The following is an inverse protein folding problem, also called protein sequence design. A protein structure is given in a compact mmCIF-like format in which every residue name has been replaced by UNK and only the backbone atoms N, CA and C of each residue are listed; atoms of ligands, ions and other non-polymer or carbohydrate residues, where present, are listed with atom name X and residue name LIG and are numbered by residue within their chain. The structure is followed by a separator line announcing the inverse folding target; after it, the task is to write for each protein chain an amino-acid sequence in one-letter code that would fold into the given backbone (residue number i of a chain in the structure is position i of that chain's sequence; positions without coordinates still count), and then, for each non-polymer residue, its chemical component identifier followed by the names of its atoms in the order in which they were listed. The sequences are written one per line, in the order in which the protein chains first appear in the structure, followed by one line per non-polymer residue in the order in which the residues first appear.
data_IF_459569770962
#
_entry.id   IF_459569770962
#
_cell.length_a   1.000
_cell.length_b   1.000
_cell.length_c   1.000
_cell.angle_alpha   90.00
_cell.angle_beta   90.00
_cell.angle_gamma   90.00
#
_symmetry.space_group_name_H-M   'P 1'
#
loop_
_entity.id
_entity.type
_entity.pdbx_description
1 polymer ?
#
# COMPACT_ATOMS: atom_id res chain seq x y z
N UNK A 1 27.49 4.53 18.12
CA UNK A 1 26.81 5.58 19.40
C UNK A 1 25.47 4.93 19.37
N UNK A 2 25.31 4.74 21.07
CA UNK A 2 24.32 4.15 21.73
C UNK A 2 23.63 5.20 22.04
N UNK A 3 22.37 5.43 21.67
CA UNK A 3 21.22 6.44 22.56
C UNK A 3 20.96 5.73 23.70
N UNK A 4 20.88 6.32 25.19
CA UNK A 4 20.04 5.72 25.83
C UNK A 4 18.91 6.27 26.50
N UNK A 5 17.86 5.40 25.86
CA UNK A 5 16.34 6.38 26.01
C UNK A 5 15.88 5.58 27.58
N UNK A 6 16.63 6.33 28.45
CA UNK A 6 15.96 6.63 29.94
C UNK A 6 14.81 7.52 29.94
N UNK A 7 13.76 7.64 30.39
CA UNK A 7 12.31 8.48 29.99
C UNK A 7 11.33 7.93 29.17
N UNK A 8 10.71 7.82 29.73
CA UNK A 8 8.76 7.13 29.28
C UNK A 8 8.29 7.89 27.85
N UNK A 9 8.20 6.64 26.90
CA UNK A 9 7.25 7.32 25.79
C UNK A 9 7.85 9.15 24.70
N UNK A 10 8.83 8.05 23.78
CA UNK A 10 9.35 9.02 22.82
C UNK A 10 8.35 8.64 21.42
N UNK A 11 6.73 9.64 22.25
CA UNK A 11 5.71 9.81 21.33
C UNK A 11 5.96 9.52 19.83
N UNK A 12 5.29 8.66 18.81
CA UNK A 12 5.66 8.47 17.36
C UNK A 12 4.76 9.43 17.16
N UNK A 13 4.40 10.87 17.28
CA UNK A 13 3.86 12.10 16.84
C UNK A 13 4.20 12.06 15.89
N UNK A 14 3.34 12.17 14.41
CA UNK A 14 3.23 12.81 13.43
C UNK A 14 3.60 14.05 12.98
N UNK A 15 5.70 14.15 11.98
CA UNK A 15 5.44 15.55 11.17
C UNK A 15 4.05 16.04 11.08
N UNK A 16 3.49 17.31 11.02
CA UNK A 16 2.38 17.49 10.34
C UNK A 16 2.53 17.85 8.74
N UNK A 17 1.20 16.97 8.51
CA UNK A 17 1.15 16.85 6.89
C UNK A 17 -0.03 15.81 6.45
N UNK A 18 -0.29 15.50 4.95
CA UNK A 18 -1.38 14.47 4.80
C UNK A 18 -0.98 13.24 4.82
N UNK A 19 -1.03 12.22 5.36
CA UNK A 19 -0.80 10.70 6.06
C UNK A 19 -0.37 10.13 4.72
N UNK A 20 0.69 9.57 4.96
CA UNK A 20 1.47 8.21 4.07
C UNK A 20 0.47 6.91 3.55
N UNK A 21 0.58 7.48 2.17
CA UNK A 21 -0.41 5.55 1.82
C UNK A 21 0.73 5.06 1.33
N UNK A 22 1.61 5.16 0.91
CA UNK A 22 2.46 4.36 -0.07
C UNK A 22 3.15 3.36 0.42
N UNK A 23 3.08 2.47 -0.31
CA UNK A 23 4.09 0.87 -0.50
C UNK A 23 5.07 0.82 -0.72
N UNK A 24 6.65 0.53 0.03
CA UNK A 24 7.56 0.24 0.32
C UNK A 24 7.98 -1.15 -0.10
N UNK A 25 8.54 -1.26 -1.39
CA UNK A 25 9.32 -2.68 -1.03
C UNK A 25 10.86 -2.26 -0.83
N UNK A 26 11.44 -3.22 -0.03
CA UNK A 26 12.51 -3.27 0.31
C UNK A 26 13.21 -5.34 -0.09
N UNK A 27 13.83 -5.46 -0.79
CA UNK A 27 14.47 -6.15 -1.20
C UNK A 27 16.32 -6.12 -0.88
N UNK A 28 16.60 -7.76 0.23
CA UNK A 28 17.82 -7.80 0.39
C UNK A 28 17.96 -8.64 -0.34
N UNK A 29 19.68 -9.09 -1.49
CA UNK A 29 19.91 -10.00 -1.84
C UNK A 29 21.16 -10.31 -1.18
N UNK A 30 21.38 -11.63 -0.36
CA UNK A 30 22.90 -12.12 -0.18
C UNK A 30 23.18 -12.49 -1.48
N UNK A 31 24.40 -12.37 -2.42
CA UNK A 31 24.71 -13.10 -3.40
C UNK A 31 25.70 -14.20 -2.84
N UNK A 32 25.23 -15.25 -3.85
CA UNK A 32 26.13 -16.24 -3.56
C UNK A 32 28.00 -16.42 -3.68
N UNK A 33 28.70 -16.96 -3.21
CA UNK A 33 30.22 -16.58 -3.48
C UNK A 33 30.67 -16.83 -5.07
N UNK A 34 31.11 -16.19 -5.58
CA UNK A 34 31.19 -15.94 -7.30
C UNK A 34 30.16 -15.93 -8.47
N UNK A 35 28.87 -15.51 -7.97
CA UNK A 35 27.50 -14.81 -8.47
C UNK A 35 27.45 -14.06 -8.43
N UNK A 36 28.50 -12.79 -8.16
CA UNK A 36 28.25 -11.57 -8.60
C UNK A 36 28.02 -11.01 -10.04
N UNK A 37 28.98 -11.41 -10.65
CA UNK A 37 28.52 -11.37 -12.14
C UNK A 37 27.60 -11.73 -12.43
N UNK A 38 26.88 -13.32 -12.96
CA UNK A 38 25.64 -13.48 -13.16
C UNK A 38 25.01 -12.63 -12.52
N UNK A 39 24.97 -12.11 -11.16
CA UNK A 39 23.57 -11.38 -10.85
C UNK A 39 23.32 -10.25 -11.35
N UNK A 40 24.54 -9.50 -11.27
CA UNK A 40 24.64 -7.93 -12.36
C UNK A 40 23.65 -8.32 -13.59
N UNK A 41 23.98 -9.25 -14.52
CA UNK A 41 23.51 -9.41 -15.53
C UNK A 41 21.69 -9.87 -15.29
N UNK A 42 21.43 -10.14 -14.66
CA UNK A 42 20.07 -10.77 -14.17
C UNK A 42 19.28 -9.49 -13.71
N UNK A 43 20.10 -8.61 -12.84
CA UNK A 43 20.01 -7.25 -12.37
C UNK A 43 19.45 -6.43 -12.93
N UNK A 44 20.51 -6.48 -14.36
CA UNK A 44 20.41 -5.40 -15.84
C UNK A 44 18.81 -5.86 -16.23
N UNK A 45 18.61 -7.77 -16.60
CA UNK A 45 17.54 -7.72 -17.03
C UNK A 45 16.00 -7.51 -16.60
N UNK A 46 16.17 -7.23 -15.18
CA UNK A 46 15.31 -7.07 -14.00
C UNK A 46 14.77 -5.38 -14.07
N UNK A 47 15.72 -4.49 -14.77
CA UNK A 47 15.57 -3.29 -14.69
C UNK A 47 14.86 -3.00 -16.00
N UNK A 48 15.54 -3.78 -17.48
CA UNK A 48 15.17 -3.43 -18.45
C UNK A 48 13.74 -3.92 -18.53
N UNK A 49 13.47 -4.86 -18.04
CA UNK A 49 11.57 -5.21 -17.82
C UNK A 49 10.55 -4.47 -16.98
N UNK A 50 11.35 -3.53 -16.06
CA UNK A 50 10.35 -2.38 -15.25
C UNK A 50 9.71 -1.60 -15.89
N UNK A 51 8.47 -1.16 -15.87
CA UNK A 51 7.89 -0.14 -15.72
C UNK A 51 8.00 0.81 -15.05
N UNK A 52 9.06 1.90 -15.63
CA UNK A 52 9.42 2.81 -14.55
C UNK A 52 8.04 4.04 -14.07
N UNK A 53 7.14 3.68 -14.85
CA UNK A 53 5.80 4.72 -14.23
C UNK A 53 4.91 4.25 -13.01
N UNK A 54 5.49 2.94 -12.72
CA UNK A 54 4.80 2.17 -11.05
C UNK A 54 5.89 2.99 -10.28
N UNK A 55 6.75 2.80 -10.28
CA UNK A 55 7.96 3.28 -9.30
C UNK A 55 7.91 4.75 -9.03
N UNK A 56 7.35 4.67 -7.73
CA UNK A 56 7.52 6.48 -7.49
C UNK A 56 8.99 6.86 -7.30
N UNK A 57 9.74 5.91 -6.50
CA UNK A 57 11.22 6.02 -6.09
C UNK A 57 12.01 4.86 -6.49
N UNK A 58 13.36 4.86 -6.86
CA UNK A 58 13.77 3.53 -6.86
C UNK A 58 15.58 3.87 -6.11
N UNK A 59 16.06 3.52 -4.94
CA UNK A 59 17.28 3.45 -4.29
C UNK A 59 17.93 2.27 -4.34
N UNK A 60 18.92 1.87 -4.46
CA UNK A 60 19.68 0.40 -4.62
C UNK A 60 20.67 1.09 -3.95
N UNK A 61 21.81 -0.19 -2.83
CA UNK A 61 23.16 0.26 -2.55
C UNK A 61 24.08 -1.36 -2.72
N UNK A 62 24.84 -1.56 -2.82
CA UNK A 62 25.65 -2.65 -2.17
C UNK A 62 26.75 -2.52 -1.44
N UNK A 63 26.87 -3.75 -1.25
CA UNK A 63 28.35 -3.47 0.21
C UNK A 63 28.57 -5.32 0.18
N UNK A 64 29.94 -5.17 -0.26
CA UNK A 64 30.57 -6.73 0.19
C UNK A 64 29.45 -7.78 -1.46
N UNK A 65 29.04 -8.73 -0.72
CA UNK A 65 28.16 -9.79 -1.44
C UNK A 65 26.56 -9.06 -1.29
N UNK A 66 26.35 -8.29 -0.59
CA UNK A 66 25.37 -7.23 0.28
C UNK A 66 24.64 -6.78 -1.28
N UNK A 67 23.48 -7.05 -1.57
CA UNK A 67 22.87 -5.91 -2.39
C UNK A 67 21.16 -5.76 -1.84
N UNK A 68 21.16 -4.45 -1.74
CA UNK A 68 19.60 -3.56 -1.29
C UNK A 68 19.09 -3.08 -2.09
N UNK A 69 17.47 -3.20 -2.50
CA UNK A 69 17.13 -1.66 -3.34
C UNK A 69 15.70 -1.77 -2.18
N UNK A 70 15.27 -0.35 -2.82
CA UNK A 70 14.34 0.42 -1.97
C UNK A 70 13.62 0.73 -3.12
N UNK A 71 11.99 0.49 -3.26
CA UNK A 71 10.90 1.27 -3.77
C UNK A 71 9.68 1.43 -3.72
N UNK A 72 9.01 2.88 -3.99
CA UNK A 72 8.38 3.33 -3.06
C UNK A 72 7.14 2.91 -4.27
N UNK A 73 5.73 2.93 -3.98
CA UNK A 73 4.95 3.08 -4.98
C UNK A 73 3.39 3.42 -4.66
N UNK A 74 2.56 4.05 -5.15
CA UNK A 74 1.16 4.27 -4.78
C UNK A 74 0.48 3.46 -3.61
N UNK A 75 0.20 2.61 -4.30
CA UNK A 75 -0.05 0.83 -3.48
C UNK A 75 0.04 -0.28 -3.94
N UNK A 76 -0.53 -1.11 -3.29
CA UNK A 76 -0.42 -2.61 -3.59
C UNK A 76 -0.49 -3.25 -5.03
N UNK A 77 -1.23 -2.20 -6.14
CA UNK A 77 -1.00 -2.62 -7.47
C UNK A 77 0.06 -2.51 -8.16
N UNK A 78 0.53 -1.68 -7.62
CA UNK A 78 2.13 -1.36 -8.14
C UNK A 78 2.91 -2.30 -8.02
N UNK A 79 3.22 -2.85 -6.56
CA UNK A 79 3.73 -3.79 -6.35
C UNK A 79 3.89 -5.00 -6.77
N UNK A 80 2.43 -5.50 -7.06
CA UNK A 80 2.16 -6.89 -7.96
C UNK A 80 2.75 -6.38 -9.15
N UNK A 81 2.15 -5.67 -9.82
CA UNK A 81 2.40 -5.43 -11.55
C UNK A 81 4.35 -5.10 -11.48
N UNK A 82 4.70 -4.71 -10.90
CA UNK A 82 6.19 -4.48 -10.75
C UNK A 82 6.90 -6.28 -10.91
N UNK A 83 6.33 -6.89 -9.58
CA UNK A 83 7.39 -7.93 -9.53
C UNK A 83 6.66 -8.90 -10.93
N UNK A 84 5.75 -8.83 -11.13
CA UNK A 84 5.10 -9.59 -12.72
C UNK A 84 6.13 -9.03 -13.75
N UNK A 85 6.55 -7.96 -13.97
CA UNK A 85 7.08 -7.60 -14.55
C UNK A 85 8.39 -8.37 -14.41
N UNK A 86 9.46 -8.13 -13.50
CA UNK A 86 10.10 -9.05 -13.33
C UNK A 86 10.33 -10.44 -13.09
N UNK A 87 9.10 -11.15 -13.46
CA UNK A 87 9.23 -12.39 -12.29
C UNK A 87 10.70 -13.30 -13.51
N UNK A 88 10.61 -13.37 -14.40
CA UNK A 88 11.12 -14.24 -14.95
C UNK A 88 13.19 -13.61 -14.30
N UNK A 89 13.60 -13.07 -14.59
CA UNK A 89 14.38 -12.64 -14.14
C UNK A 89 15.14 -12.21 -12.80
N UNK A 90 13.72 -12.00 -11.64
CA UNK A 90 13.68 -12.37 -10.05
C UNK A 90 14.11 -13.57 -10.06
N UNK A 91 13.22 -15.05 -10.83
CA UNK A 91 13.47 -16.15 -10.42
C UNK A 91 14.92 -16.64 -10.54
N UNK A 92 15.84 -15.71 -11.55
CA UNK A 92 17.29 -16.16 -11.70
C UNK A 92 17.77 -15.91 -10.38
N UNK A 93 17.57 -14.64 -10.00
CA UNK A 93 18.06 -13.76 -9.08
C UNK A 93 18.05 -14.15 -7.79
N UNK A 94 16.75 -15.51 -7.44
CA UNK A 94 16.89 -15.91 -6.12
C UNK A 94 17.66 -17.30 -6.47
N UNK A 95 17.76 -17.66 -7.37
CA UNK A 95 19.17 -18.80 -7.37
C UNK A 95 20.51 -18.49 -7.10
N UNK A 96 20.79 -17.19 -7.47
CA UNK A 96 21.97 -16.33 -7.10
C UNK A 96 22.54 -15.94 -5.65
N UNK A 97 21.04 -15.87 -5.21
CA UNK A 97 21.60 -15.16 -4.07
C UNK A 97 20.12 -15.80 -2.34
N UNK A 98 20.38 -15.14 -1.85
CA UNK A 98 19.06 -15.09 -0.90
C UNK A 98 18.45 -13.86 -0.27
N UNK A 99 17.44 -14.32 -0.54
CA UNK A 99 16.22 -13.00 -1.03
C UNK A 99 14.95 -13.19 0.44
N UNK A 100 15.81 -11.16 1.03
CA UNK A 100 14.80 -11.08 2.55
C UNK A 100 14.12 -10.28 1.37
N UNK A 101 12.62 -10.18 1.21
CA UNK A 101 11.84 -9.42 0.52
C UNK A 101 11.00 -8.40 2.33
N UNK A 102 11.11 -7.24 2.09
CA UNK A 102 10.00 -6.43 3.17
C UNK A 102 8.80 -5.63 2.58
N UNK A 103 7.82 -5.70 2.64
CA UNK A 103 7.05 -5.03 2.28
C UNK A 103 6.42 -4.19 3.60
N UNK A 104 6.39 -2.80 3.60
CA UNK A 104 5.64 -1.55 4.37
C UNK A 104 4.53 -0.65 3.68
N UNK A 105 3.39 -1.00 4.24
CA UNK A 105 2.32 0.05 3.39
C UNK A 105 1.22 0.06 4.69
N UNK A 106 -0.11 0.78 3.99
CA UNK A 106 -1.21 0.49 4.66
C UNK A 106 -2.00 -1.08 5.32
N UNK A 107 -2.82 -1.11 5.91
CA UNK A 107 -3.20 -2.37 6.58
C UNK A 107 -3.80 -2.72 5.32
N UNK A 108 -4.79 -2.21 4.51
CA UNK A 108 -5.41 -2.88 3.18
C UNK A 108 -4.25 -3.32 1.88
N UNK A 109 -3.42 -2.59 2.17
CA UNK A 109 -2.41 -2.62 1.27
C UNK A 109 -1.76 -4.34 1.59
N UNK A 110 -1.21 -3.83 2.88
CA UNK A 110 -0.63 -5.33 3.04
C UNK A 110 -1.44 -6.40 3.21
N UNK A 111 -2.89 -6.92 3.71
CA UNK A 111 -3.62 -7.85 3.23
C UNK A 111 -4.11 -8.09 1.88
N UNK A 112 -3.63 -6.94 0.63
CA UNK A 112 -4.06 -7.43 -0.22
C UNK A 112 -2.60 -7.90 -0.97
N UNK A 113 -1.49 -7.44 -0.58
CA UNK A 113 -0.07 -8.30 -1.23
C UNK A 113 0.15 -9.18 -0.79
N UNK A 114 -0.18 -9.45 0.30
CA UNK A 114 0.28 -10.55 1.56
C UNK A 114 0.38 -12.26 0.79
N UNK A 115 -0.88 -12.64 0.77
CA UNK A 115 -1.24 -13.78 -0.28
C UNK A 115 0.05 -13.82 -1.68
N UNK A 116 -0.28 -12.83 -2.35
CA UNK A 116 0.75 -13.07 -3.65
C UNK A 116 1.76 -12.95 -3.64
N UNK A 117 2.30 -11.93 -2.85
CA UNK A 117 4.15 -11.78 -2.46
C UNK A 117 4.31 -13.39 -1.51
N UNK A 118 3.76 -14.24 -0.72
CA UNK A 118 4.40 -15.24 -0.26
C UNK A 118 4.28 -16.44 -0.86
N UNK A 119 3.25 -16.72 -2.32
CA UNK A 119 3.32 -17.31 -3.01
C UNK A 119 5.10 -17.49 -3.84
N UNK A 120 5.80 -16.17 -3.84
CA UNK A 120 6.66 -15.81 -4.85
C UNK A 120 7.92 -15.88 -3.78
N UNK A 121 7.48 -15.26 -2.06
CA UNK A 121 8.82 -15.21 -1.50
C UNK A 121 8.08 -15.45 -0.01
N UNK A 122 7.61 -16.77 0.33
CA UNK A 122 7.35 -17.24 1.35
C UNK A 122 8.36 -16.93 2.93
N UNK A 123 9.16 -16.54 2.97
CA UNK A 123 9.95 -15.40 3.57
C UNK A 123 9.42 -14.37 3.81
N UNK A 124 8.50 -13.86 3.13
CA UNK A 124 8.42 -11.62 2.88
C UNK A 124 7.88 -11.44 4.03
N UNK A 125 8.35 -10.33 4.86
CA UNK A 125 7.69 -9.74 5.90
C UNK A 125 7.04 -8.63 5.59
N UNK A 126 5.75 -8.33 5.89
CA UNK A 126 5.26 -7.39 5.96
C UNK A 126 4.84 -6.61 6.81
N UNK A 127 5.11 -5.41 6.95
CA UNK A 127 5.22 -4.24 7.75
C UNK A 127 3.69 -3.24 7.53
N UNK A 128 2.58 -3.07 8.91
CA UNK A 128 1.73 -2.46 8.65
C UNK A 128 2.02 -1.24 9.49
N UNK A 129 1.54 -0.19 8.41
CA UNK A 129 1.61 1.54 9.14
C UNK A 129 0.99 1.74 9.98
N UNK A 130 1.24 2.10 11.15
CA UNK A 130 0.35 2.90 12.32
C UNK A 130 -0.20 3.89 11.71
N UNK A 131 -1.20 3.86 12.14
CA UNK A 131 -2.01 5.50 12.43
C UNK A 131 -1.78 6.27 12.54
N UNK A 132 -1.19 7.33 11.88
CA UNK A 132 -0.61 8.44 12.03
C UNK A 132 0.36 8.72 12.56
N UNK A 133 1.63 7.28 11.80
CA UNK A 133 3.20 6.94 12.09
C UNK A 133 3.85 7.86 11.22
N UNK A 134 3.53 8.45 10.43
CA UNK A 134 3.92 8.91 8.90
C UNK A 134 3.28 9.59 8.10
N UNK A 135 4.10 11.04 8.31
CA UNK A 135 3.28 12.12 6.99
C UNK A 135 3.84 12.53 6.23
N UNK A 136 3.55 13.01 5.00
CA UNK A 136 4.59 13.30 3.94
C UNK A 136 4.75 14.99 4.26
N UNK A 137 5.89 15.34 3.98
CA UNK A 137 6.43 16.73 4.39
C UNK A 137 5.12 17.65 3.13
N UNK A 138 4.34 18.40 3.58
CA UNK A 138 3.81 19.25 2.76
C UNK A 138 4.61 20.11 2.45
N UNK A 139 4.62 20.31 0.96
CA UNK A 139 5.20 21.65 0.41
C UNK A 139 4.45 23.02 0.55
N UNK A 140 4.44 23.82 1.05
CA UNK A 140 4.14 24.45 1.47
C UNK A 140 3.52 25.67 0.61
N UNK A 141 3.93 25.69 -0.63
CA UNK A 141 3.68 25.85 -2.23
C UNK A 141 2.36 25.46 -2.66
N UNK A 142 2.53 24.10 -2.63
CA UNK A 142 1.14 23.22 -3.20
C UNK A 142 -0.06 23.33 -1.99
N UNK A 143 0.35 23.69 -0.45
CA UNK A 143 -1.05 23.98 0.42
C UNK A 143 -1.59 25.20 0.02
N UNK A 144 -0.92 26.25 -0.35
CA UNK A 144 -1.30 27.91 -0.64
C UNK A 144 -2.39 27.13 -2.04
N UNK A 145 -1.57 26.85 -2.76
CA UNK A 145 -2.64 26.64 -3.92
C UNK A 145 -4.03 26.05 -3.70
N UNK A 146 -3.57 24.37 -3.24
CA UNK A 146 -4.96 23.81 -2.33
C UNK A 146 -5.78 24.81 -1.66
N UNK A 147 -5.88 25.61 -0.86
CA UNK A 147 -6.33 26.40 -0.15
C UNK A 147 -6.71 27.19 -0.96
N UNK A 148 -6.15 28.00 -2.04
CA UNK A 148 -6.65 29.09 -3.27
C UNK A 148 -7.74 27.93 -3.78
N UNK A 149 -7.65 27.25 -4.20
CA UNK A 149 -8.54 26.39 -4.93
C UNK A 149 -10.12 26.11 -4.13
N UNK A 150 -9.61 25.58 -3.07
CA UNK A 150 -10.94 25.30 -1.92
C UNK A 150 -11.63 26.52 -1.55
N UNK A 151 -11.48 28.03 -1.90
CA UNK A 151 -11.90 29.15 -1.45
C UNK A 151 -13.19 29.49 -2.39
N UNK A 152 -12.57 29.04 -3.70
CA UNK A 152 -13.55 29.39 -4.59
C UNK A 152 -14.98 28.15 -4.94
N UNK A 153 -14.46 26.73 -4.13
CA UNK A 153 -15.93 26.14 -3.73
C UNK A 153 -16.94 26.54 -2.35
N UNK A 154 -16.54 27.40 -1.99
CA UNK A 154 -18.11 27.74 -1.11
C UNK A 154 -19.00 27.96 -1.82
N UNK A 155 -19.94 26.93 -1.42
CA UNK A 155 -21.79 26.93 -1.65
C UNK A 155 -22.05 28.16 -1.42
N UNK A 156 -23.31 28.87 -2.23
CA UNK A 156 -23.78 30.28 -1.86
C UNK A 156 -24.81 29.53 -1.55
N UNK A 157 -25.12 29.14 -0.02
CA UNK A 157 -26.73 28.78 -0.01
C UNK A 157 -27.73 29.98 0.19
N UNK A 158 -28.51 29.85 -0.75
CA UNK A 158 -29.39 30.80 -1.13
C UNK A 158 -30.71 30.07 -0.01
N UNK A 159 -31.31 30.55 0.30
CA UNK A 159 -32.26 30.34 1.43
C UNK A 159 -34.14 29.23 0.48
N UNK A 160 -34.30 28.81 1.21
CA UNK A 160 -35.65 27.82 1.10
C UNK A 160 -35.70 27.30 2.42
N UNK A 161 -36.94 28.73 2.52
CA UNK A 161 -37.70 28.57 4.15
C UNK A 161 -38.93 27.39 4.13
N UNK A 162 -39.14 26.32 5.10
CA UNK A 162 -39.74 25.12 5.40
C UNK A 162 -41.08 26.40 5.50
N UNK A 163 -42.21 25.34 4.14
CA UNK A 163 -43.83 25.82 4.39
C UNK A 163 -44.17 24.25 4.92
N UNK A 164 -45.07 24.45 5.92
CA UNK A 164 -45.53 23.34 6.78
C UNK A 164 -47.26 23.31 5.64
N UNK A 165 -47.41 21.53 5.57
CA UNK A 165 -48.69 21.03 6.08
C UNK A 165 -49.92 21.75 5.40
N UNK A 166 -51.08 20.31 5.39
CA UNK A 166 -51.20 19.63 6.73
C UNK A 166 -51.52 18.27 5.59
N UNK A 167 -52.04 17.30 6.51
CA UNK A 167 -52.16 16.02 6.98
C UNK A 167 -53.95 15.85 5.89
N UNK A 168 -53.62 14.26 5.43
CA UNK A 168 -55.16 13.70 6.02
C UNK A 168 -55.03 12.39 5.59
N UNK A 169 -55.57 11.33 5.95
CA UNK A 169 -55.62 9.96 5.74
C UNK A 169 -56.89 8.98 5.40
N UNK A 170 -56.19 7.71 5.80
CA UNK A 170 -57.30 6.62 5.51
C UNK A 170 -57.00 5.77 3.65
N UNK A 171 -56.84 4.63 3.51
CA UNK A 171 -57.22 3.44 3.92
C UNK A 171 -56.86 1.92 3.36
N UNK A 172 -56.32 1.18 3.84
CA UNK A 172 -56.89 0.15 3.68
C UNK A 172 -56.17 -1.46 3.19
N UNK A 173 -55.68 -2.50 3.38
CA UNK A 173 -55.95 -3.20 2.64
C UNK A 173 -54.62 -4.31 3.51
N UNK A 174 -55.48 -5.17 4.20
CA UNK A 174 -54.89 -6.94 4.53
C UNK A 174 -54.33 -7.74 3.47
N UNK A 175 -53.49 -8.69 3.17
CA UNK A 175 -52.76 -9.74 4.64
C UNK A 175 -51.91 -10.66 4.25
N UNK A 176 -51.18 -10.95 5.12
CA UNK A 176 -50.70 -12.53 5.46
C UNK A 176 -49.25 -12.76 4.91
N UNK A 177 -48.41 -13.60 5.36
CA UNK A 177 -48.43 -14.81 6.43
C UNK A 177 -47.74 -15.85 5.44
N UNK A 178 -46.34 -16.16 6.16
CA UNK A 178 -45.94 -17.34 5.85
C UNK A 178 -44.59 -17.82 4.75
N UNK A 179 -43.27 -18.19 5.10
CA UNK A 179 -42.73 -18.98 6.34
C UNK A 179 -41.27 -19.09 5.74
N UNK A 180 -40.61 -19.48 6.83
CA UNK A 180 -39.03 -20.32 6.76
C UNK A 180 -39.67 -21.44 7.55
N UNK A 181 -38.97 -22.63 7.64
CA UNK A 181 -37.23 -22.74 6.62
C UNK A 181 -36.79 -23.69 6.24
N UNK A 182 -35.69 -23.99 5.29
CA UNK A 182 -34.65 -25.39 5.58
C UNK A 182 -35.21 -26.49 4.53
N UNK A 183 -34.37 -26.92 3.37
CA UNK A 183 -33.51 -28.40 3.76
C UNK A 183 -32.55 -28.33 2.34
N UNK A 184 -31.76 -29.45 3.04
CA UNK A 184 -30.28 -29.46 2.53
C UNK A 184 -30.70 -30.76 1.46
N UNK A 185 -30.07 -30.48 0.30
CA UNK A 185 -29.65 -32.32 -0.66
C UNK A 185 -28.58 -31.79 -1.56
N UNK A 186 -27.68 -32.73 -1.28
CA UNK A 186 -26.47 -32.76 -1.50
C UNK A 186 -26.96 -33.91 -2.63
N UNK A 187 -26.38 -33.75 -4.07
CA UNK A 187 -26.42 -35.11 -5.26
C UNK A 187 -24.94 -35.10 -6.06
N UNK A 188 -24.58 -36.06 -5.86
CA UNK A 188 -23.59 -36.69 -6.49
C UNK A 188 -22.66 -36.21 -7.55
#
# INVERSE_FOLDING_TARGET
VYYPTHGENLSFLPLEGPVDTHVTLQAKFTVKEGKMEEFKKCSADCIAATRTKLIKYYGFYSRDNIVRSRKGYENADGILAHIGDIWEPLGKMIKLSELELQIHGTKEDIEKAREPVSKIVPQATFWVLREGAVTCAVDKKTEKKEKEAKKDEEPAAKDVAPKAQPEEAKEGGEAKEGGEPEEEEAAD
#
